data_IF_801373316787
#
_entry.id   IF_801373316787
#
_cell.length_a   1.000
_cell.length_b   1.000
_cell.length_c   1.000
_cell.angle_alpha   90.00
_cell.angle_beta   90.00
_cell.angle_gamma   90.00
#
_symmetry.space_group_name_H-M   'P 1'
#
loop_
_entity.id
_entity.type
_entity.pdbx_description
1 polymer ?
#
# COMPACT_ATOMS: atom_id res chain seq x y z
N UNK A 1 4.98 -17.38 5.39
CA UNK A 1 4.19 -15.76 4.38
C UNK A 1 3.12 -15.36 4.66
N UNK A 2 2.26 -14.33 5.37
CA UNK A 2 0.87 -13.77 5.65
C UNK A 2 0.33 -14.34 4.61
N UNK A 3 -0.71 -14.96 4.62
CA UNK A 3 -2.06 -15.27 3.89
C UNK A 3 -3.54 -14.84 4.44
N UNK A 4 -4.25 -14.58 3.39
CA UNK A 4 -5.65 -14.63 3.96
C UNK A 4 -6.32 -15.61 4.60
N UNK A 5 -6.97 -14.91 5.62
CA UNK A 5 -7.17 -15.75 6.90
C UNK A 5 -8.00 -17.20 6.74
N UNK A 6 -9.01 -17.31 5.38
CA UNK A 6 -9.71 -18.37 5.09
C UNK A 6 -8.34 -19.61 4.16
N UNK A 7 -7.71 -19.02 3.63
CA UNK A 7 -6.16 -19.79 3.27
C UNK A 7 -5.88 -20.23 4.50
N UNK A 8 -5.34 -19.53 5.24
CA UNK A 8 -4.43 -20.09 6.77
C UNK A 8 -5.01 -21.22 7.04
N UNK A 9 -6.59 -21.18 7.26
CA UNK A 9 -7.64 -21.90 7.77
C UNK A 9 -7.91 -23.27 7.22
N UNK A 10 -7.60 -23.29 5.67
CA UNK A 10 -8.02 -24.29 5.33
C UNK A 10 -6.47 -25.14 5.39
N UNK A 11 -4.94 -24.40 5.04
CA UNK A 11 -4.03 -24.81 5.17
C UNK A 11 -4.08 -25.41 6.32
N UNK A 12 -4.33 -25.57 7.94
CA UNK A 12 -4.44 -25.87 8.97
C UNK A 12 -5.11 -27.58 9.03
N UNK A 13 -6.64 -27.35 8.75
CA UNK A 13 -7.15 -28.46 8.17
C UNK A 13 -6.56 -29.43 7.56
N UNK A 14 -6.06 -28.95 6.52
CA UNK A 14 -5.27 -30.17 5.63
C UNK A 14 -4.03 -30.65 6.36
N UNK A 15 -3.34 -29.72 6.66
CA UNK A 15 -1.78 -30.01 6.80
C UNK A 15 -1.95 -30.62 8.52
N UNK A 16 -2.38 -30.38 9.05
CA UNK A 16 -2.52 -30.58 10.79
C UNK A 16 -4.06 -31.38 11.49
N UNK A 17 -4.81 -31.65 10.44
CA UNK A 17 -5.92 -32.39 10.79
C UNK A 17 -6.61 -31.61 12.11
N UNK A 18 -6.62 -30.40 12.66
CA UNK A 18 -6.63 -29.81 13.30
C UNK A 18 -8.72 -29.40 12.84
N UNK A 19 -9.15 -29.37 14.15
CA UNK A 19 -10.77 -28.26 13.84
C UNK A 19 -10.68 -27.26 13.77
N UNK A 20 -10.54 -26.53 12.73
CA UNK A 20 -10.78 -24.74 12.43
C UNK A 20 -12.12 -24.50 11.93
N UNK A 21 -12.38 -23.43 12.08
CA UNK A 21 -11.59 -22.07 12.94
C UNK A 21 -11.52 -22.98 14.27
N UNK A 22 -10.50 -22.30 15.27
CA UNK A 22 -10.16 -22.46 16.25
C UNK A 22 -11.33 -21.68 17.32
N UNK A 23 -11.60 -22.32 18.51
CA UNK A 23 -13.11 -21.94 19.76
C UNK A 23 -12.18 -20.74 20.12
N UNK A 24 -13.45 -19.86 20.15
CA UNK A 24 -13.40 -18.59 20.76
C UNK A 24 -13.00 -18.75 22.10
N UNK A 25 -11.33 -17.88 22.59
CA UNK A 25 -11.09 -18.32 23.86
C UNK A 25 -9.98 -18.81 23.68
N UNK A 26 -9.68 -19.88 22.82
CA UNK A 26 -8.25 -20.63 22.73
C UNK A 26 -6.91 -19.92 22.60
N UNK A 27 -7.01 -18.68 22.57
CA UNK A 27 -5.55 -18.28 22.45
C UNK A 27 -5.77 -17.23 23.75
N UNK A 28 -7.25 -16.94 24.49
CA UNK A 28 -7.66 -15.62 25.07
C UNK A 28 -6.17 -15.00 26.69
N UNK A 29 -5.35 -16.24 26.63
CA UNK A 29 -4.59 -15.95 28.26
C UNK A 29 -2.80 -15.62 27.70
N UNK A 30 -2.45 -16.20 25.65
CA UNK A 30 -1.61 -15.39 25.03
C UNK A 30 -2.01 -14.21 24.91
N UNK A 31 -3.26 -13.16 24.61
CA UNK A 31 -3.65 -12.07 24.62
C UNK A 31 -3.80 -11.29 25.60
N UNK A 32 -3.81 -11.64 26.76
CA UNK A 32 -4.06 -10.84 27.85
C UNK A 32 -3.48 -9.87 28.49
N UNK A 33 -1.74 -10.05 27.54
CA UNK A 33 -0.66 -9.15 27.74
C UNK A 33 -0.44 -8.15 26.77
N UNK A 34 -1.49 -8.06 25.93
CA UNK A 34 -1.87 -6.77 24.59
C UNK A 34 -3.38 -6.41 24.71
N UNK A 35 -3.49 -6.03 25.59
CA UNK A 35 -4.97 -5.52 26.04
C UNK A 35 -5.31 -3.98 25.10
N UNK A 36 -4.18 -3.09 24.40
CA UNK A 36 -4.34 -2.49 23.17
C UNK A 36 -4.90 -2.96 22.00
N UNK A 37 -3.97 -4.47 21.45
CA UNK A 37 -4.43 -5.59 20.51
C UNK A 37 -5.44 -5.98 20.42
N UNK A 38 -6.27 -6.08 21.65
CA UNK A 38 -7.41 -6.71 21.65
C UNK A 38 -8.34 -5.35 21.75
N UNK A 39 -8.21 -4.12 21.48
CA UNK A 39 -9.37 -3.19 20.99
C UNK A 39 -9.14 -2.63 19.86
N UNK A 40 -8.14 -3.07 19.05
CA UNK A 40 -7.51 -2.70 18.13
C UNK A 40 -8.38 -3.57 16.81
N UNK A 41 -8.16 -5.11 17.62
CA UNK A 41 -9.22 -5.92 16.70
C UNK A 41 -10.87 -5.78 16.79
N UNK A 42 -11.43 -6.01 15.84
CA UNK A 42 -12.49 -5.90 15.56
C UNK A 42 -13.19 -6.85 14.49
N UNK A 43 -13.90 -8.12 15.12
CA UNK A 43 -14.55 -9.33 14.83
C UNK A 43 -15.19 -8.88 13.26
N UNK A 44 -16.22 -7.87 13.01
CA UNK A 44 -16.77 -7.73 12.34
C UNK A 44 -16.07 -6.95 11.26
N UNK A 45 -14.78 -6.56 11.34
CA UNK A 45 -14.00 -6.34 9.67
C UNK A 45 -13.43 -7.62 9.75
N UNK A 46 -13.14 -8.52 10.12
CA UNK A 46 -12.48 -10.38 10.13
C UNK A 46 -13.29 -11.17 10.17
N UNK A 47 -15.12 -11.21 9.64
CA UNK A 47 -15.73 -12.04 9.22
C UNK A 47 -16.36 -12.66 10.26
N UNK A 48 -16.48 -12.17 11.35
CA UNK A 48 -16.56 -12.56 13.12
C UNK A 48 -16.15 -12.98 13.80
N UNK A 49 -14.43 -13.60 13.35
CA UNK A 49 -13.63 -14.08 13.97
C UNK A 49 -13.23 -13.04 15.18
N UNK A 50 -13.05 -13.78 16.17
CA UNK A 50 -12.62 -13.10 17.41
C UNK A 50 -10.82 -12.96 17.43
N UNK A 51 -9.93 -12.44 18.12
CA UNK A 51 -8.77 -12.37 17.78
C UNK A 51 -8.40 -13.83 18.88
N UNK A 52 -8.88 -13.65 19.91
CA UNK A 52 -9.11 -15.22 21.16
C UNK A 52 -8.90 -16.50 19.99
N UNK A 53 -9.59 -16.53 18.79
CA UNK A 53 -8.86 -17.28 17.94
C UNK A 53 -8.23 -17.80 17.09
N UNK A 54 -7.07 -16.79 17.13
CA UNK A 54 -5.79 -16.59 16.39
C UNK A 54 -4.55 -16.73 17.13
N UNK A 55 -3.54 -17.52 17.33
CA UNK A 55 -2.26 -17.89 17.72
C UNK A 55 -1.71 -16.30 17.99
N UNK A 56 -0.96 -15.60 18.62
CA UNK A 56 -0.17 -14.51 18.88
C UNK A 56 1.07 -14.52 17.50
N UNK A 57 1.45 -15.67 17.37
CA UNK A 57 2.85 -16.24 16.25
C UNK A 57 1.61 -15.88 15.12
N UNK A 58 0.76 -16.11 14.72
CA UNK A 58 -0.11 -16.32 13.70
C UNK A 58 0.37 -15.40 12.84
N UNK A 59 0.82 -15.80 11.21
CA UNK A 59 0.79 -15.46 9.78
C UNK A 59 -0.25 -15.29 9.04
N UNK A 60 -0.85 -14.84 9.69
CA UNK A 60 -2.24 -14.30 8.64
C UNK A 60 -2.86 -12.85 8.56
N UNK A 61 -3.28 -12.65 7.50
CA UNK A 61 -3.72 -10.93 7.80
C UNK A 61 -5.08 -11.04 8.06
N UNK A 62 -5.14 -9.95 9.26
CA UNK A 62 -6.13 -9.62 10.03
C UNK A 62 -6.24 -8.15 9.66
N UNK A 63 -7.61 -7.45 9.87
CA UNK A 63 -7.91 -5.95 9.84
C UNK A 63 -7.87 -5.66 11.14
N UNK A 64 -7.07 -4.36 11.77
CA UNK A 64 -7.04 -3.39 12.87
C UNK A 64 -7.90 -2.34 12.31
N UNK A 65 -8.29 -1.67 13.61
CA UNK A 65 -8.42 0.08 13.83
C UNK A 65 -7.83 0.29 14.34
N UNK A 66 -7.08 1.89 14.06
CA UNK A 66 -6.88 2.33 15.72
C UNK A 66 -7.61 3.29 16.24
N UNK A 67 -7.32 3.71 17.72
CA UNK A 67 -8.23 4.87 18.12
C UNK A 67 -8.59 5.95 17.41
N UNK A 68 -7.90 6.45 16.46
CA UNK A 68 -8.21 7.27 15.64
C UNK A 68 -9.27 7.24 14.30
N UNK A 69 -9.23 5.73 14.03
CA UNK A 69 -10.24 5.14 13.04
C UNK A 69 -9.65 4.75 12.15
N UNK A 70 -8.36 4.81 11.88
CA UNK A 70 -7.36 4.16 10.79
C UNK A 70 -7.63 2.58 10.67
N UNK A 71 -8.11 1.97 9.34
CA UNK A 71 -8.29 0.51 9.22
C UNK A 71 -6.94 -0.01 8.36
N UNK A 72 -6.14 -0.74 9.00
CA UNK A 72 -5.07 -1.58 8.34
C UNK A 72 -4.61 -3.24 8.10
N UNK A 73 -4.29 -3.89 7.46
CA UNK A 73 -3.77 -5.12 7.53
C UNK A 73 -2.67 -5.29 8.18
N UNK A 74 -2.38 -6.32 8.76
CA UNK A 74 -1.45 -6.64 9.55
C UNK A 74 -1.34 -8.26 10.46
N UNK A 75 -0.82 -8.65 10.07
CA UNK A 75 -0.70 -10.13 11.32
C UNK A 75 -0.38 -9.79 12.47
N UNK A 76 -0.99 -11.00 13.62
CA UNK A 76 -1.00 -10.96 14.76
C UNK A 76 0.55 -10.99 15.55
N UNK A 77 1.20 -11.15 14.51
CA UNK A 77 2.92 -11.00 14.98
C UNK A 77 3.43 -9.92 14.78
N UNK A 78 3.17 -8.98 13.57
CA UNK A 78 3.65 -7.80 12.84
C UNK A 78 3.04 -6.89 14.24
N UNK A 79 1.96 -6.87 14.45
CA UNK A 79 1.07 -5.97 15.34
C UNK A 79 1.69 -6.06 17.07
N UNK A 80 2.70 -7.34 17.09
CA UNK A 80 2.83 -7.62 18.42
C UNK A 80 4.61 -6.95 18.30
N UNK A 81 5.56 -7.53 17.11
CA UNK A 81 6.34 -6.87 16.65
C UNK A 81 6.47 -4.94 16.93
N UNK A 82 7.33 -4.52 17.85
CA UNK A 82 7.68 -2.62 17.59
C UNK A 82 8.49 -2.17 16.42
N UNK A 83 8.26 -1.69 15.27
CA UNK A 83 9.19 -1.48 14.43
C UNK A 83 9.87 -0.63 14.96
N UNK A 84 11.52 -0.84 15.46
CA UNK A 84 12.58 0.21 15.63
C UNK A 84 12.41 0.85 16.64
N UNK A 85 12.32 0.00 18.00
CA UNK A 85 12.10 -0.09 19.21
C UNK A 85 11.36 0.59 19.81
N UNK A 86 10.88 2.23 19.21
CA UNK A 86 10.40 2.78 19.31
C UNK A 86 8.70 3.36 20.05
N UNK A 87 8.06 1.94 19.55
CA UNK A 87 6.67 1.75 19.45
C UNK A 87 6.14 1.90 20.80
N UNK A 88 5.59 3.26 21.77
CA UNK A 88 4.48 2.86 22.76
C UNK A 88 3.51 1.55 22.51
N UNK A 89 3.10 0.70 23.28
CA UNK A 89 2.41 -0.55 23.28
C UNK A 89 1.09 -0.64 22.55
N UNK A 90 -0.16 0.37 22.30
CA UNK A 90 -0.87 0.90 22.61
C UNK A 90 -1.73 1.24 21.13
N UNK A 91 -0.95 2.02 20.21
CA UNK A 91 -1.24 3.25 18.98
C UNK A 91 -0.16 2.57 17.61
N UNK A 92 -0.01 1.47 17.67
CA UNK A 92 1.00 1.68 16.09
C UNK A 92 -0.57 1.03 14.96
N UNK A 93 -0.27 2.11 14.18
CA UNK A 93 -0.51 2.48 13.25
C UNK A 93 -0.33 2.95 11.71
N UNK A 94 0.41 2.31 11.00
CA UNK A 94 0.95 2.49 9.78
C UNK A 94 0.69 4.19 9.38
N UNK A 95 -0.42 4.75 9.24
CA UNK A 95 -0.72 5.91 9.00
C UNK A 95 -0.78 6.95 9.83
N UNK A 96 -1.24 6.72 11.23
CA UNK A 96 -0.52 7.27 12.33
C UNK A 96 1.09 7.41 12.70
N UNK A 97 1.45 6.59 12.33
CA UNK A 97 3.17 6.74 12.20
C UNK A 97 3.67 7.50 10.81
N UNK A 98 3.06 7.25 10.02
CA UNK A 98 3.16 8.41 8.65
C UNK A 98 2.99 9.92 8.81
N UNK A 99 2.00 10.14 9.47
CA UNK A 99 1.74 11.37 9.97
C UNK A 99 1.94 12.09 11.00
N UNK A 100 3.26 11.41 11.49
CA UNK A 100 3.96 11.95 12.97
C UNK A 100 4.44 12.64 12.95
N UNK A 101 4.35 13.88 11.43
CA UNK A 101 5.02 15.08 11.27
C UNK A 101 4.14 16.11 12.38
N UNK A 102 3.14 16.34 12.78
CA UNK A 102 1.79 16.39 13.50
C UNK A 102 1.09 16.04 14.19
N UNK A 103 1.61 16.05 15.59
CA UNK A 103 0.96 14.81 16.64
C UNK A 103 -0.64 15.91 16.80
N UNK A 104 -1.72 15.44 16.77
CA UNK A 104 -3.02 15.50 17.02
C UNK A 104 -2.65 15.70 18.72
N UNK A 105 -3.19 17.11 18.92
CA UNK A 105 -3.91 17.72 20.20
C UNK A 105 -4.77 16.62 20.73
N UNK A 106 -4.26 15.75 21.96
CA UNK A 106 -5.41 15.46 22.54
C UNK A 106 -6.20 16.37 23.27
N UNK A 107 -7.75 16.42 22.57
CA UNK A 107 -8.98 16.86 24.05
C UNK A 107 -8.63 16.36 24.78
N UNK A 108 -7.98 16.60 25.75
CA UNK A 108 -7.98 16.17 27.08
C UNK A 108 -9.47 16.31 27.57
N UNK A 109 -10.67 15.32 27.99
CA UNK A 109 -11.71 16.05 28.51
C UNK A 109 -11.30 16.28 29.93
N UNK A 110 -11.49 17.82 30.65
CA UNK A 110 -10.99 17.99 31.68
C UNK A 110 -12.23 17.37 32.76
N UNK A 111 -11.41 16.63 34.03
CA UNK A 111 -12.29 16.31 35.14
C UNK A 111 -11.21 17.32 36.18
N UNK A 112 -11.76 18.08 36.46
CA UNK A 112 -11.12 18.60 37.28
C UNK A 112 -10.40 18.30 39.16
N UNK A 113 -9.80 17.86 39.57
CA UNK A 113 -9.61 17.97 41.02
C UNK A 113 -8.00 18.36 41.62
N UNK A 114 -7.34 19.52 42.29
CA UNK A 114 -6.75 19.04 42.85
C UNK A 114 -5.17 19.24 42.70
N UNK A 115 -4.58 20.71 43.06
CA UNK A 115 -3.23 21.06 43.48
C UNK A 115 -2.50 20.39 44.59
N UNK A 116 -1.26 20.05 44.45
CA UNK A 116 -0.23 20.30 45.44
C UNK A 116 0.82 20.22 45.18
N UNK A 117 2.16 20.91 45.83
CA UNK A 117 3.15 21.16 45.26
C UNK A 117 4.51 20.99 45.05
N UNK A 118 5.29 21.92 44.27
CA UNK A 118 6.65 22.26 44.13
C UNK A 118 7.55 21.43 45.36
N UNK A 119 8.71 20.82 44.66
CA UNK A 119 9.96 20.36 45.46
C UNK A 119 10.80 20.69 44.18
N UNK A 120 11.67 21.37 44.19
CA UNK A 120 13.02 21.57 43.37
C UNK A 120 13.64 20.71 43.77
N UNK A 121 14.32 20.22 43.03
CA UNK A 121 16.38 19.53 43.28
C UNK A 121 16.73 19.60 41.83
N UNK A 122 17.99 20.35 41.96
CA UNK A 122 19.06 20.62 41.04
C UNK A 122 19.50 19.35 39.81
N UNK A 123 20.25 19.88 38.92
CA UNK A 123 21.01 20.09 38.01
C UNK A 123 22.02 18.52 38.53
N UNK A 124 22.09 17.75 37.19
CA UNK A 124 23.20 16.68 37.26
C UNK A 124 23.68 16.79 35.81
N UNK A 125 24.06 17.19 35.05
CA UNK A 125 24.74 16.99 33.65
C UNK A 125 25.61 15.53 33.96
N UNK A 126 25.36 15.17 33.10
CA UNK A 126 26.36 13.58 32.45
C UNK A 126 25.95 13.33 30.94
N UNK A 127 27.17 14.29 30.19
CA UNK A 127 27.12 13.80 29.43
C UNK A 127 27.34 12.53 28.56
N UNK A 128 26.28 11.41 28.50
CA UNK A 128 26.63 9.95 27.87
C UNK A 128 26.58 10.63 26.35
N UNK A 129 27.81 10.14 25.66
CA UNK A 129 27.92 9.75 24.07
C UNK A 129 27.90 9.12 23.53
N UNK A 130 26.86 9.22 22.66
CA UNK A 130 25.93 8.33 21.81
C UNK A 130 26.79 7.39 20.61
N UNK A 131 26.83 6.23 21.41
CA UNK A 131 28.06 5.91 19.54
C UNK A 131 27.50 5.92 18.19
N UNK A 132 28.27 6.35 16.96
CA UNK A 132 27.97 6.90 15.77
C UNK A 132 27.61 4.68 15.56
N UNK A 133 26.31 4.74 14.57
CA UNK A 133 26.24 3.65 13.81
C UNK A 133 24.80 3.47 13.64
N UNK A 134 23.34 4.56 14.26
CA UNK A 134 22.46 4.22 13.44
C UNK A 134 21.87 5.05 12.37
N UNK A 135 22.58 4.05 10.45
CA UNK A 135 22.24 4.38 9.63
C UNK A 135 20.46 4.75 9.40
N UNK A 136 20.09 5.91 9.56
CA UNK A 136 19.03 6.63 9.31
C UNK A 136 18.64 6.00 7.93
N UNK A 137 17.34 5.40 7.59
CA UNK A 137 17.62 4.38 6.44
C UNK A 137 16.14 5.36 6.07
N UNK A 138 16.14 6.75 5.91
CA UNK A 138 14.95 7.37 4.93
C UNK A 138 14.97 6.61 3.71
N UNK A 139 13.92 6.68 2.99
CA UNK A 139 13.98 5.62 1.69
C UNK A 139 15.06 7.31 0.43
N UNK A 140 16.13 7.02 -0.04
CA UNK A 140 17.06 7.31 -0.29
C UNK A 140 15.98 8.18 -1.47
N UNK A 141 16.36 9.61 -1.48
CA UNK A 141 15.31 10.32 -2.22
C UNK A 141 16.20 10.29 -3.34
N UNK A 142 15.87 9.79 -4.50
CA UNK A 142 16.79 9.81 -5.65
C UNK A 142 17.23 10.93 -6.36
N UNK A 143 18.44 11.69 -5.81
CA UNK A 143 19.01 12.93 -6.29
C UNK A 143 19.29 13.04 -7.97
N UNK A 144 19.15 11.82 -8.58
CA UNK A 144 19.51 11.76 -10.09
C UNK A 144 17.79 12.18 -10.73
N UNK A 145 16.68 12.27 -10.03
CA UNK A 145 15.82 12.67 -11.11
C UNK A 145 15.21 13.62 -11.34
N UNK A 146 15.03 13.61 -12.52
CA UNK A 146 15.01 15.52 -13.41
C UNK A 146 13.36 15.99 -12.74
N UNK A 147 12.82 15.35 -12.53
CA UNK A 147 11.23 15.46 -12.18
C UNK A 147 10.72 17.28 -11.15
N UNK A 148 12.08 16.89 -10.48
CA UNK A 148 11.63 18.77 -9.56
C UNK A 148 11.90 20.04 -10.85
N UNK A 149 12.36 19.57 -11.87
CA UNK A 149 12.67 20.36 -13.27
C UNK A 149 11.03 20.65 -13.88
N UNK A 150 10.59 19.38 -14.18
CA UNK A 150 9.44 19.14 -14.88
C UNK A 150 8.53 19.95 -14.63
N UNK A 151 7.72 20.09 -15.40
CA UNK A 151 6.19 20.44 -15.34
C UNK A 151 5.23 19.44 -14.71
N UNK A 152 4.25 19.50 -13.58
CA UNK A 152 3.02 18.36 -13.29
C UNK A 152 2.59 18.10 -14.42
N UNK A 153 2.55 16.68 -14.65
CA UNK A 153 1.97 15.34 -15.48
C UNK A 153 2.77 15.39 -17.05
N UNK A 154 3.73 15.73 -16.82
CA UNK A 154 5.42 15.19 -18.02
C UNK A 154 5.45 13.55 -17.91
N UNK A 155 5.26 13.09 -18.25
CA UNK A 155 6.02 11.71 -18.56
C UNK A 155 7.61 11.86 -19.09
N UNK A 156 8.27 11.04 -18.12
CA UNK A 156 9.80 11.25 -18.92
C UNK A 156 10.54 9.66 -18.37
N UNK A 157 11.72 9.58 -19.19
CA UNK A 157 12.39 8.18 -18.32
C UNK A 157 13.13 8.64 -17.43
N UNK A 158 13.08 8.52 -15.73
CA UNK A 158 13.27 8.24 -14.79
C UNK A 158 14.46 7.09 -14.73
N UNK A 159 15.75 8.04 -14.50
CA UNK A 159 16.60 7.00 -13.94
C UNK A 159 16.65 6.13 -12.51
N UNK A 160 15.32 6.82 -11.64
CA UNK A 160 14.92 6.45 -10.47
C UNK A 160 13.80 5.03 -10.57
N UNK A 161 13.03 4.73 -11.47
CA UNK A 161 12.00 4.04 -11.92
C UNK A 161 12.58 3.04 -11.31
N UNK A 162 11.63 1.97 -10.85
CA UNK A 162 12.69 0.30 -10.39
C UNK A 162 12.62 -0.39 -11.83
N UNK A 163 13.16 -1.03 -11.80
CA UNK A 163 13.46 -2.39 -13.11
C UNK A 163 11.52 -2.96 -13.07
N UNK A 164 11.68 -2.98 -14.30
CA UNK A 164 9.93 -4.11 -14.71
C UNK A 164 10.20 -5.26 -13.68
N UNK A 165 8.66 -5.14 -13.20
CA UNK A 165 8.80 -5.99 -12.23
C UNK A 165 8.63 -7.54 -12.46
N UNK A 166 8.07 -7.75 -13.08
CA UNK A 166 7.34 -8.96 -13.88
C UNK A 166 7.31 -9.13 -15.18
N UNK A 167 7.18 -10.37 -15.62
CA UNK A 167 7.26 -10.95 -17.17
C UNK A 167 5.79 -10.73 -17.06
N UNK A 168 4.97 -10.28 -16.66
CA UNK A 168 3.31 -10.38 -17.64
C UNK A 168 3.53 -8.49 -17.64
N UNK A 169 4.31 -8.21 -16.95
CA UNK A 169 4.03 -6.18 -17.31
C UNK A 169 4.67 -6.05 -18.71
N UNK A 170 5.56 -6.51 -18.72
CA UNK A 170 6.70 -7.17 -19.95
C UNK A 170 5.69 -7.52 -21.52
N UNK A 171 4.90 -8.53 -21.27
CA UNK A 171 4.39 -9.29 -22.17
C UNK A 171 2.87 -8.27 -22.33
N UNK A 172 2.10 -7.62 -21.17
CA UNK A 172 1.82 -6.64 -21.50
C UNK A 172 1.95 -5.62 -22.40
N UNK A 173 2.85 -4.78 -22.18
CA UNK A 173 3.89 -3.58 -23.01
C UNK A 173 3.79 -4.38 -24.34
N UNK A 174 4.26 -5.69 -24.55
CA UNK A 174 4.45 -6.06 -25.90
C UNK A 174 3.23 -6.43 -26.92
N UNK A 175 2.49 -6.94 -26.29
CA UNK A 175 0.71 -7.15 -26.97
C UNK A 175 -0.12 -5.46 -26.83
N UNK A 176 0.20 -4.61 -26.31
CA UNK A 176 -0.47 -2.98 -26.72
C UNK A 176 0.72 -2.70 -27.61
N UNK A 177 2.12 -3.10 -28.02
CA UNK A 177 2.63 -2.37 -28.72
C UNK A 177 2.27 -2.88 -30.22
N UNK A 178 2.74 -3.92 -30.21
CA UNK A 178 1.64 -5.20 -31.64
C UNK A 178 0.45 -4.67 -31.86
N UNK A 179 -0.52 -3.52 -31.32
CA UNK A 179 -1.89 -3.02 -31.70
C UNK A 179 -1.64 -1.48 -31.57
N UNK A 180 -1.01 -0.96 -30.87
CA UNK A 180 -0.71 0.44 -31.01
C UNK A 180 0.49 0.91 -31.64
N UNK A 181 0.59 1.66 -32.29
CA UNK A 181 1.84 2.32 -33.54
C UNK A 181 2.68 3.20 -31.74
N UNK A 182 2.78 2.95 -31.02
CA UNK A 182 3.25 3.86 -29.84
C UNK A 182 4.57 3.50 -29.24
N UNK A 183 5.49 2.44 -29.76
CA UNK A 183 6.32 1.70 -29.46
C UNK A 183 6.56 1.70 -27.54
N UNK A 184 5.71 1.54 -26.77
CA UNK A 184 6.01 1.12 -25.76
C UNK A 184 6.94 0.41 -25.22
N UNK A 185 7.41 -0.50 -26.43
CA UNK A 185 8.53 -1.53 -25.53
C UNK A 185 9.83 -0.84 -26.40
N UNK A 186 9.84 0.63 -27.00
CA UNK A 186 10.97 1.12 -27.08
C UNK A 186 12.20 1.24 -26.25
N UNK A 187 13.40 1.63 -26.39
CA UNK A 187 14.45 2.26 -25.44
C UNK A 187 14.09 3.63 -25.50
N UNK A 188 14.55 3.81 -24.04
CA UNK A 188 13.68 5.29 -23.44
C UNK A 188 12.89 5.92 -23.24
N UNK A 189 11.55 5.03 -23.29
CA UNK A 189 9.92 5.12 -23.24
C UNK A 189 10.00 5.76 -21.95
N UNK A 190 8.99 6.86 -21.81
CA UNK A 190 8.63 7.64 -20.53
C UNK A 190 8.17 6.21 -19.32
N UNK A 191 8.97 6.34 -18.36
CA UNK A 191 8.51 5.16 -17.08
C UNK A 191 7.93 6.05 -15.84
N UNK A 192 7.79 6.81 -15.91
CA UNK A 192 7.30 8.08 -14.85
C UNK A 192 6.85 9.31 -15.58
N UNK A 193 6.01 9.80 -14.47
CA UNK A 193 4.83 10.89 -14.82
C UNK A 193 5.11 11.71 -13.47
N UNK A 194 5.22 13.28 -13.29
CA UNK A 194 5.61 13.88 -12.62
C UNK A 194 4.59 14.22 -11.91
N UNK A 195 4.52 14.46 -11.01
CA UNK A 195 2.94 14.44 -10.06
C UNK A 195 3.37 15.93 -8.91
N UNK A 196 2.24 16.56 -9.05
CA UNK A 196 2.34 18.06 -8.46
C UNK A 196 2.44 18.01 -6.94
N UNK A 197 1.85 16.97 -6.02
CA UNK A 197 2.10 16.61 -4.53
C UNK A 197 3.34 15.75 -4.90
N UNK A 198 4.40 15.45 -3.81
CA UNK A 198 5.31 14.39 -3.23
C UNK A 198 4.30 12.72 -2.98
N UNK A 199 4.78 11.88 -3.86
CA UNK A 199 4.64 10.20 -3.04
C UNK A 199 6.27 9.87 -2.90
N UNK A 200 5.37 9.34 -1.65
CA UNK A 200 6.79 8.62 -0.69
C UNK A 200 8.14 9.13 -0.84
N UNK A 201 8.16 10.61 -0.55
CA UNK A 201 9.15 11.40 -0.75
C UNK A 201 9.72 11.52 -2.62
N UNK A 202 9.08 11.00 -3.47
CA UNK A 202 9.05 11.80 -5.01
C UNK A 202 8.13 12.02 -5.83
N UNK A 203 8.63 13.48 -6.23
CA UNK A 203 7.74 14.18 -7.34
C UNK A 203 7.73 13.68 -8.63
N UNK A 204 7.48 11.96 -8.53
CA UNK A 204 7.50 11.52 -9.73
C UNK A 204 6.41 9.99 -8.97
N UNK A 205 5.80 9.07 -10.03
CA UNK A 205 5.57 7.80 -9.83
C UNK A 205 5.64 7.26 -11.41
N UNK A 206 5.59 5.71 -10.97
CA UNK A 206 6.23 5.00 -11.89
C UNK A 206 5.14 3.82 -12.48
N UNK A 207 4.67 4.05 -13.56
CA UNK A 207 2.92 3.34 -13.25
C UNK A 207 3.85 1.94 -14.37
N UNK A 208 3.64 0.99 -14.91
CA UNK A 208 3.60 0.02 -15.20
C UNK A 208 3.77 -0.39 -16.26
N UNK A 209 2.84 0.47 -17.86
CA UNK A 209 2.94 1.52 -18.29
C UNK A 209 2.37 3.03 -18.82
N UNK A 210 3.05 3.45 -19.64
CA UNK A 210 3.27 4.91 -19.42
C UNK A 210 2.71 5.56 -21.15
N UNK A 211 1.66 5.56 -21.46
CA UNK A 211 1.05 5.89 -22.47
C UNK A 211 0.98 7.80 -22.81
N UNK A 212 2.01 7.98 -23.09
CA UNK A 212 2.10 9.32 -22.81
C UNK A 212 0.55 10.35 -23.64
N UNK A 213 1.57 9.77 -25.11
CA UNK A 213 0.32 10.40 -26.12
C UNK A 213 -1.06 10.68 -25.95
N UNK A 214 -1.33 9.77 -25.15
CA UNK A 214 -3.01 9.65 -24.60
C UNK A 214 -2.79 10.03 -23.15
N UNK A 215 -2.02 10.45 -23.32
CA UNK A 215 -2.08 10.42 -21.29
C UNK A 215 -2.79 9.33 -20.27
N UNK A 216 -2.11 8.22 -20.17
CA UNK A 216 -2.95 7.14 -19.72
C UNK A 216 -2.15 6.27 -18.93
N UNK A 217 -1.97 6.08 -17.91
CA UNK A 217 -1.38 5.21 -17.09
C UNK A 217 -1.54 3.88 -16.86
N UNK A 218 -0.98 2.70 -17.14
CA UNK A 218 -1.94 1.50 -16.47
C UNK A 218 -0.39 0.81 -15.64
N UNK A 219 -1.62 0.23 -14.80
CA UNK A 219 -0.91 -0.17 -13.46
C UNK A 219 -1.61 -2.26 -13.49
N UNK A 220 -0.65 -2.92 -13.29
CA UNK A 220 -1.04 -4.68 -13.34
C UNK A 220 -0.61 -5.10 -12.15
N UNK A 221 -2.63 -4.87 -11.36
CA UNK A 221 -2.43 -5.35 -9.60
C UNK A 221 -3.10 -6.84 -9.85
N UNK A 222 -2.15 -7.42 -9.45
CA UNK A 222 -1.73 -8.83 -8.60
C UNK A 222 -2.21 -9.20 -7.13
N UNK A 223 -3.07 -10.08 -6.57
CA UNK A 223 -2.40 -10.39 -5.47
C UNK A 223 -1.32 -11.19 -4.95
N UNK A 224 -0.52 -10.98 -6.43
CA UNK A 224 0.84 -11.80 -5.47
C UNK A 224 0.61 -13.42 -5.19
N UNK A 225 1.91 -13.68 -4.54
CA UNK A 225 1.75 -14.79 -4.17
C UNK A 225 1.73 -15.27 -3.21
N UNK A 226 1.42 -14.48 -2.15
CA UNK A 226 0.41 -14.89 -0.74
C UNK A 226 -0.72 -13.91 -1.15
N UNK A 227 -1.43 -13.53 -1.54
CA UNK A 227 -2.86 -12.97 -1.98
C UNK A 227 -3.25 -11.44 -1.26
N UNK A 228 -1.82 -10.94 -0.76
CA UNK A 228 -1.55 -9.77 0.01
C UNK A 228 -1.48 -8.32 -0.85
N UNK A 229 -0.87 -8.44 -2.11
CA UNK A 229 -0.96 -7.03 -2.60
C UNK A 229 -2.06 -6.62 -3.35
N UNK A 230 -2.20 -5.20 -3.31
CA UNK A 230 -3.26 -4.45 -3.47
C UNK A 230 -4.42 -4.47 -2.81
N UNK A 231 -3.94 -5.08 -1.39
CA UNK A 231 -5.60 -5.17 -0.51
C UNK A 231 -4.78 -4.46 0.64
N UNK A 232 -6.02 -4.14 1.39
CA UNK A 232 -5.70 -3.50 2.76
C UNK A 232 -5.00 -1.77 2.44
N UNK A 233 -4.25 -1.65 3.71
CA UNK A 233 -2.86 -0.59 3.33
C UNK A 233 -2.60 0.02 1.92
N UNK A 234 -2.53 -1.35 1.27
CA UNK A 234 -1.64 -1.14 -0.64
C UNK A 234 -2.84 -0.37 -1.06
N UNK A 235 -3.79 -0.76 -0.91
CA UNK A 235 -5.27 -0.36 -1.70
C UNK A 235 -5.09 1.27 -1.59
N UNK A 236 -5.08 1.84 -0.02
CA UNK A 236 -4.88 3.04 -0.03
C UNK A 236 -3.97 4.08 -0.97
N UNK A 237 -2.86 3.32 -0.98
CA UNK A 237 -1.41 3.52 -1.35
C UNK A 237 -1.85 3.40 -3.26
N UNK A 238 -2.65 2.74 -3.42
CA UNK A 238 -2.87 2.38 -4.68
C UNK A 238 -3.82 4.02 -5.27
N UNK A 239 -5.08 4.05 -4.41
CA UNK A 239 -6.08 5.47 -4.50
C UNK A 239 -5.34 6.56 -4.87
N UNK A 240 -4.34 6.50 -3.71
CA UNK A 240 -3.26 7.85 -3.74
C UNK A 240 -2.67 8.25 -4.68
N UNK A 241 -1.83 7.38 -5.47
CA UNK A 241 -1.21 7.07 -6.79
C UNK A 241 -2.04 7.52 -7.68
N UNK A 242 -3.35 6.98 -7.86
CA UNK A 242 -4.31 7.61 -9.16
C UNK A 242 -5.02 8.94 -8.98
N UNK A 243 -5.27 9.20 -7.86
CA UNK A 243 -5.34 10.86 -7.45
C UNK A 243 -4.44 11.67 -8.05
N UNK A 244 -3.21 11.50 -7.53
CA UNK A 244 -1.95 12.07 -7.85
C UNK A 244 -1.85 12.12 -9.64
N UNK A 245 -2.06 10.78 -10.33
CA UNK A 245 -2.05 10.76 -11.83
C UNK A 245 -2.76 12.29 -12.18
N UNK A 246 -4.11 11.84 -11.79
CA UNK A 246 -5.59 12.77 -12.02
C UNK A 246 -5.51 14.15 -11.72
N UNK A 247 -4.71 14.46 -10.70
CA UNK A 247 -4.29 15.85 -10.32
C UNK A 247 -3.72 16.07 -11.80
N UNK A 248 -3.05 15.74 -12.33
CA UNK A 248 -1.82 16.12 -13.18
C UNK A 248 -2.70 15.99 -14.63
N UNK A 249 -3.36 15.48 -15.17
CA UNK A 249 -4.55 15.37 -16.40
C UNK A 249 -4.08 14.06 -17.52
N UNK A 250 -3.90 12.82 -16.43
CA UNK A 250 -4.03 11.48 -16.35
C UNK A 250 -4.79 10.73 -16.31
N UNK A 251 -5.25 9.90 -17.01
CA UNK A 251 -6.46 8.55 -16.14
C UNK A 251 -5.63 7.48 -16.34
N UNK A 252 -6.06 6.56 -15.15
CA UNK A 252 -5.62 5.85 -14.56
C UNK A 252 -6.28 4.47 -14.94
N UNK A 253 -5.83 3.11 -16.11
CA UNK A 253 -6.71 1.73 -15.95
C UNK A 253 -5.71 0.67 -15.19
N UNK A 254 -6.54 0.01 -14.31
CA UNK A 254 -6.05 -0.92 -13.59
C UNK A 254 -6.66 -1.64 -13.67
N UNK A 255 -5.36 -2.84 -14.04
CA UNK A 255 -6.08 -4.63 -14.32
C UNK A 255 -5.71 -5.27 -12.76
N UNK A 256 -7.09 -5.50 -12.67
CA UNK A 256 -7.01 -6.27 -11.35
C UNK A 256 -7.00 -7.53 -11.13
N UNK A 257 -6.73 -8.29 -10.90
CA UNK A 257 -6.62 -9.89 -11.37
C UNK A 257 -6.71 -10.15 -9.89
N UNK A 258 -6.91 -11.59 -9.91
CA UNK A 258 -6.93 -12.77 -8.29
C UNK A 258 -8.48 -11.96 -7.69
N UNK A 259 -9.87 -11.58 -8.15
CA UNK A 259 -10.98 -11.10 -7.49
C UNK A 259 -10.48 -9.85 -6.14
N UNK A 260 -9.67 -9.02 -6.98
CA UNK A 260 -9.25 -7.57 -6.43
C UNK A 260 -10.37 -6.40 -7.30
N UNK A 261 -11.03 -5.80 -6.10
CA UNK A 261 -11.91 -4.91 -6.54
C UNK A 261 -11.72 -3.70 -7.40
N UNK A 262 -12.60 -3.36 -8.04
CA UNK A 262 -12.45 -2.17 -8.38
C UNK A 262 -11.80 -1.05 -8.18
N UNK A 263 -10.76 0.09 -8.49
CA UNK A 263 -10.77 1.60 -7.73
C UNK A 263 -11.22 2.76 -8.58
N UNK A 264 -11.23 2.17 -9.72
CA UNK A 264 -12.08 3.31 -10.78
C UNK A 264 -12.46 2.98 -11.65
N UNK A 265 -13.41 3.72 -12.87
CA UNK A 265 -14.39 3.29 -13.51
C UNK A 265 -13.47 2.49 -14.96
N UNK A 266 -12.45 3.04 -15.13
CA UNK A 266 -11.69 2.10 -16.55
C UNK A 266 -10.88 0.62 -15.78
N UNK A 267 -11.16 0.68 -14.76
CA UNK A 267 -10.59 -0.91 -13.93
C UNK A 267 -11.03 -1.83 -14.91
N UNK A 268 -10.04 -2.63 -15.48
CA UNK A 268 -10.49 -4.69 -16.03
C UNK A 268 -9.90 -5.42 -14.68
N UNK A 269 -11.22 -6.29 -14.74
CA UNK A 269 -11.25 -7.04 -14.16
C UNK A 269 -10.52 -8.27 -15.24
N UNK A 270 -9.16 -9.44 -15.04
CA UNK A 270 -8.75 -10.45 -15.84
C UNK A 270 -8.31 -11.49 -15.14
N UNK A 271 -7.90 -12.46 -15.61
CA UNK A 271 -7.25 -13.46 -14.72
C UNK A 271 -5.89 -13.79 -15.20
N UNK A 272 -5.60 -12.92 -16.13
CA UNK A 272 -3.90 -12.74 -16.48
C UNK A 272 -3.86 -11.62 -18.05
N UNK A 273 -2.32 -11.80 -18.82
CA UNK A 273 -2.19 -10.94 -19.67
C UNK A 273 -2.86 -11.95 -20.92
N UNK A 274 -3.18 -11.18 -21.94
CA UNK A 274 -4.13 -12.11 -22.96
C UNK A 274 -4.10 -10.92 -24.19
N UNK A 275 -4.48 -11.51 -25.66
CA UNK A 275 -4.73 -10.47 -26.20
C UNK A 275 -5.81 -9.79 -26.07
N UNK A 276 -6.82 -10.78 -25.50
CA UNK A 276 -8.24 -10.09 -25.29
C UNK A 276 -8.31 -8.87 -24.35
N UNK A 277 -7.35 -9.01 -23.24
CA UNK A 277 -7.08 -8.42 -22.67
C UNK A 277 -6.48 -6.64 -23.21
N UNK A 278 -5.52 -7.11 -23.65
CA UNK A 278 -4.93 -5.56 -24.72
C UNK A 278 -6.47 -5.21 -25.56
N UNK A 279 -7.21 -5.98 -26.06
CA UNK A 279 -8.01 -5.72 -26.78
C UNK A 279 -9.43 -4.58 -25.91
N UNK A 280 -9.32 -5.30 -24.93
CA UNK A 280 -10.56 -4.49 -24.02
C UNK A 280 -9.65 -3.12 -23.14
N UNK A 281 -8.35 -3.35 -23.05
CA UNK A 281 -7.53 -1.89 -23.36
C UNK A 281 -8.16 -0.95 -24.05
N UNK A 282 -7.31 -1.19 -25.32
CA UNK A 282 -8.30 -0.09 -26.18
C UNK A 282 -10.00 0.44 -26.67
N UNK A 283 -10.19 -0.73 -26.31
CA UNK A 283 -11.90 0.08 -25.66
C UNK A 283 -11.55 0.86 -24.40
N UNK A 284 -11.11 0.87 -23.37
CA UNK A 284 -10.81 1.76 -22.16
C UNK A 284 -10.46 3.06 -22.68
N UNK A 285 -9.22 2.66 -23.60
CA UNK A 285 -8.70 4.10 -24.47
C UNK A 285 -9.36 4.98 -25.19
N UNK A 286 -10.24 4.20 -25.74
CA UNK A 286 -11.18 4.80 -26.54
C UNK A 286 -12.63 5.55 -25.98
N UNK A 287 -13.31 4.70 -24.82
CA UNK A 287 -13.61 5.28 -23.92
C UNK A 287 -13.24 7.13 -23.06
N UNK A 288 -12.26 6.87 -22.67
CA UNK A 288 -11.25 8.00 -21.95
C UNK A 288 -10.56 8.86 -23.06
N UNK A 289 -10.49 8.86 -24.36
CA UNK A 289 -10.22 9.79 -24.89
C UNK A 289 -10.79 9.85 -26.42
N UNK A 290 -11.61 8.96 -26.74
CA UNK A 290 -12.52 9.23 -28.09
C UNK A 290 -11.60 8.40 -28.98
N UNK A 291 -12.90 7.63 -29.83
CA UNK A 291 -12.34 6.70 -31.07
C UNK A 291 -11.16 7.27 -31.83
N UNK A 292 -11.70 7.97 -32.49
CA UNK A 292 -10.91 9.08 -33.76
C UNK A 292 -9.34 9.45 -33.19
N UNK A 293 -9.22 9.49 -31.63
CA UNK A 293 -7.68 9.85 -31.59
C UNK A 293 -6.39 8.58 -31.05
N UNK A 294 -7.70 6.98 -30.35
CA UNK A 294 -6.88 5.95 -30.03
C UNK A 294 -6.83 5.51 -31.85
N UNK A 295 -7.85 5.63 -32.17
CA UNK A 295 -7.51 4.88 -33.82
C UNK A 295 -6.62 5.21 -34.47
N UNK A 296 -5.98 6.44 -34.55
CA UNK A 296 -4.92 7.04 -35.17
C UNK A 296 -3.77 6.34 -34.70
N UNK A 297 -3.61 5.48 -33.84
CA UNK A 297 -2.49 4.67 -33.75
C UNK A 297 -2.91 3.13 -33.51
N UNK A 298 -3.85 3.00 -34.08
CA UNK A 298 -3.71 1.31 -34.23
C UNK A 298 -3.28 0.94 -35.68
N UNK A 299 -2.74 -0.48 -35.31
CA UNK A 299 -1.82 -0.82 -36.23
C UNK A 299 -2.67 -1.33 -37.62
#
# INVERSE_FOLDING_TARGET
MPEPIDAWWARRQRSKARHVPYEVGTFRAEWAHSPALQRQFLPDLNGGIALSQLPPAADVLVLWMCEIGHRFAATPWEQRQKPNGSRRKSTWCPECTAGSGAAPRRVSRMTASRARPVAERAAGETKRTMPAGLVDVRPATCETSPAARLAPGTAFASPCAPPTASAAESNLRALLDERLDLGLTADGRPNAVRIKEPFFNHLEVWPDVVIDELRVAIEYDTTGRDGLEHVGRRLEVDRRKDRLLRATGWEVIRIRTGHLPALGQFDLAAPGVSGILADRIIERLREIRGPLFVDAYLR
#
